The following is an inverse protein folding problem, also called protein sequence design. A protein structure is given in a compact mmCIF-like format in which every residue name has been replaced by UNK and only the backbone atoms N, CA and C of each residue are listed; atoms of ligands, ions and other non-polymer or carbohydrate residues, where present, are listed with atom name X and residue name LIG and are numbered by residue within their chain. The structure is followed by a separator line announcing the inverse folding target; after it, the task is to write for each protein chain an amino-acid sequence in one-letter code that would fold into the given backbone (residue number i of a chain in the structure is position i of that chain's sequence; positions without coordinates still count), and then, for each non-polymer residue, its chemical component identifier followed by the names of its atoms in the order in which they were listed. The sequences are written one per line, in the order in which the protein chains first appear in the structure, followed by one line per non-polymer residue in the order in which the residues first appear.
data_IF_050995427663
#
_entry.id   IF_050995427663
#
_cell.length_a   1.000
_cell.length_b   1.000
_cell.length_c   1.000
_cell.angle_alpha   90.00
_cell.angle_beta   90.00
_cell.angle_gamma   90.00
#
_symmetry.space_group_name_H-M   'P 1'
#
loop_
_entity.id
_entity.type
_entity.pdbx_description
1 polymer ?
#
# COMPACT_ATOMS: atom_id res chain seq x y z
N UNK A 1 18.97 22.21 23.29
CA UNK A 1 20.73 21.89 24.14
C UNK A 1 20.30 22.01 25.40
N UNK A 2 20.65 20.82 26.06
CA UNK A 2 20.55 20.78 27.62
C UNK A 2 20.68 21.53 28.43
N UNK A 3 18.90 21.83 29.14
CA UNK A 3 19.31 22.96 30.49
C UNK A 3 20.15 22.46 31.40
N UNK A 4 20.91 22.88 32.39
CA UNK A 4 21.25 23.00 33.53
C UNK A 4 20.16 23.59 34.96
N UNK A 5 19.48 22.45 35.15
CA UNK A 5 18.61 23.04 35.93
C UNK A 5 19.06 23.74 37.28
N UNK A 6 19.97 23.27 38.03
CA UNK A 6 20.70 24.02 38.56
C UNK A 6 21.73 25.16 38.70
N UNK A 7 21.48 26.00 37.77
CA UNK A 7 22.16 27.10 37.25
C UNK A 7 21.88 27.89 38.04
N UNK A 8 22.12 28.72 39.11
CA UNK A 8 21.86 30.22 39.52
C UNK A 8 20.59 29.75 40.41
N UNK A 9 20.03 28.45 40.79
CA UNK A 9 19.20 28.35 41.87
C UNK A 9 19.56 28.58 43.25
N UNK A 10 18.59 28.44 44.17
CA UNK A 10 18.85 28.79 45.46
C UNK A 10 19.76 27.15 45.90
N UNK A 11 20.87 27.74 46.92
CA UNK A 11 21.53 26.47 47.32
C UNK A 11 21.65 26.59 49.27
N UNK A 12 21.92 25.55 50.04
CA UNK A 12 22.13 25.55 51.27
C UNK A 12 23.29 24.14 51.48
N UNK A 13 24.19 24.33 52.42
CA UNK A 13 25.27 23.42 52.69
C UNK A 13 25.00 23.25 53.99
N UNK A 14 25.90 22.12 54.61
CA UNK A 14 26.15 21.62 55.94
C UNK A 14 27.32 22.48 56.26
N UNK A 15 27.91 23.08 55.60
CA UNK A 15 29.04 24.35 56.21
C UNK A 15 29.28 24.88 54.81
N UNK A 16 30.25 25.98 55.36
CA UNK A 16 31.37 26.33 54.44
C UNK A 16 31.92 27.37 55.06
N UNK A 17 33.02 27.52 54.51
CA UNK A 17 34.20 29.22 54.74
C UNK A 17 33.74 29.70 54.02
N UNK A 18 34.20 31.32 54.37
CA UNK A 18 33.72 32.63 53.33
C UNK A 18 35.04 32.74 52.92
N UNK A 19 34.98 33.53 51.58
CA UNK A 19 34.11 33.60 50.81
C UNK A 19 33.69 32.67 50.11
N UNK A 20 33.87 30.91 50.21
CA UNK A 20 33.59 30.41 49.62
C UNK A 20 32.00 29.32 49.77
N UNK A 21 30.64 30.48 49.59
CA UNK A 21 29.58 29.92 49.62
C UNK A 21 29.42 28.63 48.86
N UNK A 22 28.25 28.08 49.12
CA UNK A 22 27.71 27.29 48.40
C UNK A 22 27.00 27.98 46.71
N UNK A 23 26.11 28.67 46.90
CA UNK A 23 25.76 29.67 45.69
C UNK A 23 26.76 29.54 44.56
N UNK A 24 28.33 29.56 44.61
CA UNK A 24 29.36 29.72 43.80
C UNK A 24 29.56 28.20 42.78
N UNK A 25 28.94 27.45 43.78
CA UNK A 25 28.86 26.06 43.09
C UNK A 25 27.89 25.94 41.62
N UNK A 26 27.28 26.89 41.52
CA UNK A 26 25.93 26.74 40.97
C UNK A 26 25.56 27.75 39.96
N UNK A 27 26.90 28.54 40.11
CA UNK A 27 26.76 30.16 39.49
C UNK A 27 27.59 30.50 37.75
N UNK A 28 27.38 29.46 37.33
CA UNK A 28 28.61 28.85 35.58
C UNK A 28 29.51 29.50 35.62
N UNK A 29 30.25 30.23 36.63
CA UNK A 29 31.84 30.54 36.92
C UNK A 29 32.48 29.50 37.27
N UNK A 30 32.92 28.09 36.87
CA UNK A 30 33.78 27.33 36.93
C UNK A 30 35.72 27.08 36.98
N UNK A 31 35.67 28.54 36.17
CA UNK A 31 36.97 28.49 36.10
C UNK A 31 37.96 29.32 36.77
N UNK A 32 37.09 30.27 37.23
CA UNK A 32 37.68 31.37 38.56
C UNK A 32 38.36 30.35 39.85
N UNK A 33 39.27 30.23 40.06
CA UNK A 33 39.78 29.38 41.51
C UNK A 33 39.17 29.84 42.39
N UNK A 34 38.56 31.06 42.73
CA UNK A 34 37.41 31.43 43.90
C UNK A 34 36.03 31.29 43.51
N UNK A 35 35.42 31.13 42.53
CA UNK A 35 34.41 30.13 42.79
C UNK A 35 34.06 29.48 42.84
N UNK A 36 34.02 28.78 44.22
CA UNK A 36 34.17 27.22 44.00
C UNK A 36 32.95 27.32 46.13
N UNK A 37 32.61 25.79 46.34
CA UNK A 37 31.66 25.93 47.58
C UNK A 37 33.19 24.71 47.87
N UNK A 38 33.19 25.36 49.81
CA UNK A 38 34.03 24.92 50.51
C UNK A 38 33.72 24.50 51.87
N UNK A 39 33.79 23.10 51.61
CA UNK A 39 33.34 22.54 53.08
C UNK A 39 34.01 22.05 53.84
N UNK A 40 34.12 22.40 55.27
CA UNK A 40 34.96 22.01 56.43
C UNK A 40 34.59 21.27 56.88
N UNK A 41 33.83 20.18 57.36
CA UNK A 41 33.43 19.20 57.90
C UNK A 41 32.81 18.20 57.19
N UNK A 42 33.58 17.12 57.30
CA UNK A 42 32.37 16.07 56.52
C UNK A 42 32.09 14.86 57.31
N UNK A 43 30.79 13.76 56.99
CA UNK A 43 30.13 14.19 55.96
C UNK A 43 29.87 15.44 56.03
N UNK A 44 29.80 15.90 54.23
CA UNK A 44 28.65 17.26 54.38
C UNK A 44 28.38 16.93 53.06
N UNK A 45 27.46 18.03 52.97
CA UNK A 45 26.56 18.09 51.22
C UNK A 45 25.79 19.73 51.41
N UNK A 46 25.87 19.87 49.70
CA UNK A 46 25.53 21.27 48.75
C UNK A 46 24.31 20.66 48.71
N UNK A 47 23.10 21.77 49.11
CA UNK A 47 21.92 21.34 48.45
C UNK A 47 20.99 22.33 47.42
N UNK A 48 20.67 22.07 46.45
CA UNK A 48 20.02 23.16 45.39
C UNK A 48 18.68 23.12 45.05
N UNK A 49 17.94 23.66 45.71
CA UNK A 49 16.92 23.72 45.50
C UNK A 49 15.61 24.16 43.87
N UNK A 50 15.94 23.04 43.18
CA UNK A 50 15.58 23.54 41.56
C UNK A 50 13.82 24.70 41.73
N UNK A 51 13.49 24.92 42.46
CA UNK A 51 12.05 25.75 42.92
C UNK A 51 10.49 24.72 42.56
N UNK A 52 10.71 23.53 41.81
CA UNK A 52 9.68 23.10 41.05
C UNK A 52 10.58 21.34 41.18
N UNK A 53 9.41 20.21 40.79
CA UNK A 53 10.19 18.86 40.37
C UNK A 53 10.05 18.94 39.28
N UNK A 54 11.87 18.52 39.04
CA UNK A 54 12.08 18.25 37.18
C UNK A 54 12.49 16.90 37.36
N UNK A 55 12.17 16.33 35.57
CA UNK A 55 12.86 15.33 35.47
C UNK A 55 14.60 15.25 34.79
N UNK A 56 15.62 14.76 35.14
CA UNK A 56 16.63 14.78 35.12
C UNK A 56 17.11 13.25 35.22
N UNK A 57 18.20 13.35 33.95
CA UNK A 57 18.91 12.18 34.25
C UNK A 57 20.58 12.17 33.89
N UNK A 58 21.28 13.81 33.74
CA UNK A 58 22.35 13.54 33.55
C UNK A 58 22.89 14.78 34.96
N UNK A 59 24.07 14.53 35.49
CA UNK A 59 24.55 15.42 36.53
C UNK A 59 26.05 15.53 36.04
N UNK A 60 26.92 16.37 36.58
CA UNK A 60 28.00 16.60 36.33
C UNK A 60 28.73 17.42 38.01
N UNK A 61 29.64 17.00 38.22
CA UNK A 61 30.35 17.35 38.99
C UNK A 61 31.74 17.85 38.57
N UNK A 62 31.95 19.67 38.85
CA UNK A 62 33.13 19.82 38.23
C UNK A 62 34.04 20.28 39.44
N UNK A 63 35.35 19.49 39.79
CA UNK A 63 36.12 20.07 40.79
C UNK A 63 37.52 20.83 40.28
N UNK A 64 37.79 20.89 41.68
CA UNK A 64 39.05 22.37 41.53
C UNK A 64 40.14 21.78 40.73
N UNK A 65 40.65 20.96 40.07
CA UNK A 65 41.91 20.69 39.28
C UNK A 65 41.03 21.89 37.75
N UNK A 66 40.18 21.79 37.19
CA UNK A 66 39.53 22.36 36.44
C UNK A 66 39.65 23.76 36.02
N UNK A 67 40.45 24.24 37.07
CA UNK A 67 40.76 25.70 37.18
C UNK A 67 42.42 26.00 37.99
N UNK A 68 42.94 25.05 38.03
CA UNK A 68 44.51 24.38 37.69
C UNK A 68 45.18 24.28 39.29
N UNK A 69 44.57 23.13 39.67
CA UNK A 69 44.84 22.87 41.04
C UNK A 69 45.14 21.17 40.58
N UNK A 70 46.63 20.93 41.84
CA UNK A 70 46.74 19.71 41.23
C UNK A 70 46.01 18.64 41.17
N UNK A 71 45.64 17.59 40.39
CA UNK A 71 45.17 16.30 40.05
C UNK A 71 46.11 15.41 40.57
N UNK A 72 45.57 14.17 41.03
CA UNK A 72 44.52 14.37 42.01
C UNK A 72 44.34 14.59 43.13
N UNK A 73 45.09 15.31 43.91
CA UNK A 73 44.95 15.57 45.27
C UNK A 73 43.49 16.86 45.58
N UNK A 74 43.01 17.36 44.32
CA UNK A 74 42.38 18.37 44.72
C UNK A 74 40.78 17.85 44.59
N UNK A 75 41.00 16.23 43.97
CA UNK A 75 39.11 15.68 43.60
C UNK A 75 38.96 15.34 44.90
N UNK A 76 37.24 15.27 45.20
CA UNK A 76 36.90 14.93 46.32
C UNK A 76 36.80 13.24 45.80
N UNK A 77 37.20 12.40 46.99
CA UNK A 77 36.83 11.00 46.65
C UNK A 77 35.47 10.21 46.63
N UNK A 78 34.86 10.64 47.59
CA UNK A 78 33.56 9.66 47.93
C UNK A 78 32.54 10.35 48.11
N UNK A 79 31.64 10.57 46.84
CA UNK A 79 30.29 11.45 47.25
C UNK A 79 28.89 10.96 46.15
N UNK A 80 28.22 10.91 46.40
CA UNK A 80 26.70 10.72 46.15
C UNK A 80 25.69 12.06 45.77
N UNK A 81 25.21 11.55 44.56
CA UNK A 81 24.29 12.10 43.95
C UNK A 81 22.96 11.78 45.07
N UNK A 82 21.87 12.70 45.17
CA UNK A 82 20.67 12.40 46.10
C UNK A 82 19.59 12.77 45.35
N UNK A 83 18.35 12.70 45.93
CA UNK A 83 17.25 13.61 45.41
C UNK A 83 16.39 13.53 46.40
N UNK A 84 15.10 14.58 46.52
CA UNK A 84 14.33 14.96 47.72
C UNK A 84 12.89 16.10 47.15
N UNK A 85 11.87 15.52 47.83
CA UNK A 85 10.69 16.15 47.43
C UNK A 85 10.57 17.23 48.65
N UNK A 86 11.17 16.44 49.55
CA UNK A 86 10.69 17.64 50.80
C UNK A 86 12.37 18.17 51.53
N UNK A 87 13.14 18.03 50.85
CA UNK A 87 14.44 18.42 51.28
C UNK A 87 14.67 17.16 52.61
N UNK A 88 14.11 17.10 53.12
CA UNK A 88 14.40 15.70 54.65
C UNK A 88 15.30 14.91 54.10
N UNK A 89 13.86 13.93 53.79
CA UNK A 89 14.13 12.66 52.86
C UNK A 89 14.76 12.56 51.83
N UNK A 90 15.74 12.06 51.98
CA UNK A 90 16.78 11.58 50.45
C UNK A 90 16.71 10.25 50.44
N UNK A 91 17.01 10.16 49.29
CA UNK A 91 17.43 9.37 47.75
C UNK A 91 18.53 9.16 47.56
N UNK A 92 19.43 8.04 47.35
CA UNK A 92 20.45 7.51 46.48
C UNK A 92 20.44 7.42 44.83
N UNK A 93 20.97 8.65 44.19
CA UNK A 93 20.67 8.19 42.69
C UNK A 93 21.64 7.73 41.58
N UNK A 94 23.10 7.95 42.17
CA UNK A 94 24.53 7.99 41.37
C UNK A 94 25.51 7.92 43.08
N UNK A 95 26.67 7.36 42.62
CA UNK A 95 27.41 6.94 44.05
C UNK A 95 28.76 6.69 42.86
N UNK A 96 29.85 7.80 43.90
CA UNK A 96 30.98 7.61 43.40
C UNK A 96 32.32 7.32 44.65
N UNK A 97 32.86 6.54 44.31
CA UNK A 97 33.72 5.95 44.99
C UNK A 97 35.39 6.24 44.35
N UNK A 98 36.18 6.26 45.59
CA UNK A 98 37.80 6.50 45.50
C UNK A 98 37.79 7.70 43.59
N UNK A 99 37.64 8.23 43.45
CA UNK A 99 37.30 9.16 42.55
C UNK A 99 38.43 9.90 42.22
N UNK A 100 39.24 9.97 41.55
CA UNK A 100 40.36 10.78 41.18
C UNK A 100 40.26 11.70 40.20
N UNK A 101 39.30 11.67 39.29
CA UNK A 101 38.64 12.79 37.74
C UNK A 101 38.44 14.12 38.66
N UNK A 102 38.88 14.94 37.92
CA UNK A 102 38.60 16.36 37.87
C UNK A 102 37.01 16.99 37.47
N UNK A 103 36.76 16.32 36.82
CA UNK A 103 35.16 16.48 35.96
C UNK A 103 34.35 15.04 35.97
N UNK A 104 33.41 14.77 36.90
CA UNK A 104 32.62 13.57 37.11
C UNK A 104 31.02 14.02 35.94
N UNK A 105 30.77 13.11 34.76
CA UNK A 105 30.12 13.56 34.06
C UNK A 105 29.03 12.20 33.97
N UNK A 106 28.08 12.19 34.38
CA UNK A 106 27.16 10.33 34.58
C UNK A 106 25.71 10.89 34.17
N UNK A 107 25.49 9.71 33.33
CA UNK A 107 24.00 9.61 32.98
C UNK A 107 23.59 8.77 34.40
N UNK A 108 22.50 8.93 34.54
CA UNK A 108 21.46 7.77 35.87
C UNK A 108 21.05 6.85 34.45
N UNK A 109 21.08 5.60 35.14
CA UNK A 109 20.38 4.22 34.30
C UNK A 109 19.13 4.62 34.09
N UNK A 110 18.33 5.64 34.88
CA UNK A 110 16.69 5.99 34.13
C UNK A 110 16.53 7.39 35.11
N UNK A 111 15.91 7.98 34.22
CA UNK A 111 15.54 9.43 34.90
C UNK A 111 14.81 9.82 35.91
N UNK A 112 15.26 10.41 36.82
CA UNK A 112 14.90 10.49 38.26
C UNK A 112 14.07 12.01 38.54
N UNK A 113 13.07 12.37 39.30
CA UNK A 113 12.08 13.24 39.32
C UNK A 113 12.16 13.95 40.66
N UNK A 114 13.27 14.62 40.25
CA UNK A 114 12.90 15.84 42.08
C UNK A 114 13.08 16.71 42.58
N UNK A 115 12.43 17.73 43.22
CA UNK A 115 12.47 19.06 43.47
C UNK A 115 13.76 19.45 43.90
N UNK A 116 14.17 18.77 45.16
CA UNK A 116 15.39 18.87 45.91
C UNK A 116 16.70 18.28 45.35
N UNK A 117 17.87 18.64 44.98
CA UNK A 117 19.15 17.66 44.63
C UNK A 117 20.19 18.29 45.51
N UNK A 118 20.96 17.45 45.95
CA UNK A 118 22.61 17.29 46.72
C UNK A 118 23.29 16.10 46.15
N UNK A 119 24.31 16.99 46.55
CA UNK A 119 26.03 16.02 46.50
C UNK A 119 26.44 15.79 48.03
N UNK A 120 26.14 14.89 48.39
CA UNK A 120 26.37 14.43 49.86
C UNK A 120 28.34 13.41 49.52
N UNK A 121 28.89 14.62 50.44
CA UNK A 121 30.09 14.39 50.34
C UNK A 121 30.41 13.66 51.81
N UNK A 122 31.21 12.11 51.16
CA UNK A 122 31.35 11.23 52.28
C UNK A 122 32.96 11.31 52.77
N UNK A 123 33.32 11.42 51.43
CA UNK A 123 35.14 11.46 51.76
C UNK A 123 35.27 12.52 50.80
N UNK A 124 36.26 13.18 51.80
CA UNK A 124 36.88 14.98 51.08
C UNK A 124 37.80 14.89 49.95
N UNK A 125 38.48 15.92 49.68
CA UNK A 125 39.76 15.92 49.02
C UNK A 125 40.76 14.43 49.18
N UNK A 126 41.02 14.30 47.86
CA UNK A 126 42.16 13.33 47.62
C UNK A 126 43.28 13.64 48.76
N UNK A 127 43.89 14.62 48.77
CA UNK A 127 44.79 15.35 49.85
C UNK A 127 44.62 15.61 51.17
N UNK A 128 42.83 16.05 51.14
CA UNK A 128 43.13 15.88 52.68
C UNK A 128 41.17 15.72 52.67
N UNK A 129 40.97 14.48 53.21
CA UNK A 129 39.59 13.83 53.49
C UNK A 129 38.80 14.50 54.06
N UNK A 130 39.03 15.46 54.74
CA UNK A 130 38.13 16.50 55.68
C UNK A 130 37.61 17.49 55.36
N UNK A 131 37.44 17.65 53.71
CA UNK A 131 37.02 19.05 52.89
C UNK A 131 36.70 18.44 52.12
N UNK A 132 36.11 19.11 51.34
CA UNK A 132 35.10 19.48 50.22
C UNK A 132 35.36 20.44 49.95
N UNK A 133 35.27 20.22 47.51
CA UNK A 133 35.39 21.90 47.49
C UNK A 133 35.35 21.39 45.94
N UNK A 134 34.36 22.54 45.40
CA UNK A 134 33.66 21.99 44.07
C UNK A 134 33.16 23.43 43.42
N UNK A 135 33.43 23.76 42.30
CA UNK A 135 33.61 24.57 41.18
C UNK A 135 32.13 24.71 40.39
N UNK A 136 31.89 23.58 40.05
CA UNK A 136 30.20 23.28 39.66
C UNK A 136 29.68 22.23 39.71
N UNK A 137 28.05 22.76 40.51
CA UNK A 137 27.25 20.95 40.39
C UNK A 137 26.41 21.27 38.94
N UNK A 138 26.08 20.61 38.40
CA UNK A 138 24.90 20.69 37.06
C UNK A 138 24.12 19.59 36.96
N UNK A 139 23.30 20.09 36.80
CA UNK A 139 21.48 18.54 36.69
C UNK A 139 21.05 18.79 35.66
N UNK A 140 20.87 18.30 34.69
CA UNK A 140 20.83 18.38 33.20
C UNK A 140 19.14 17.91 33.18
N UNK A 141 18.12 18.54 33.07
CA UNK A 141 17.25 18.06 32.34
C UNK A 141 16.89 16.92 31.38
N UNK A 142 15.81 15.89 31.55
CA UNK A 142 15.86 14.96 30.71
C UNK A 142 14.83 15.22 29.54
N UNK A 143 15.39 14.81 28.47
CA UNK A 143 14.34 14.64 27.70
C UNK A 143 13.21 14.07 27.75
N UNK A 144 11.68 15.09 27.41
CA UNK A 144 10.78 14.86 27.63
C UNK A 144 9.90 13.93 27.03
N UNK A 145 9.37 12.61 27.68
CA UNK A 145 9.51 11.42 27.14
C UNK A 145 7.79 11.11 27.49
N UNK A 146 7.00 10.24 26.56
CA UNK A 146 5.75 9.04 27.34
C UNK A 146 5.96 8.32 27.78
N UNK A 147 4.82 8.19 28.55
CA UNK A 147 5.46 7.01 29.76
C UNK A 147 4.23 5.51 29.52
N UNK A 148 3.52 6.21 28.12
CA UNK A 148 2.74 5.25 27.76
C UNK A 148 1.97 5.79 25.98
N UNK A 149 1.50 4.82 25.28
CA UNK A 149 1.50 5.34 23.45
C UNK A 149 0.78 3.52 23.16
N UNK A 150 -0.69 4.30 23.17
CA UNK A 150 -1.53 3.01 22.73
C UNK A 150 -2.16 3.58 21.52
N UNK A 151 -2.40 2.39 20.55
CA UNK A 151 -3.51 3.03 19.29
C UNK A 151 -4.29 2.25 18.79
N UNK A 152 -5.39 3.00 19.16
CA UNK A 152 -6.40 1.78 18.71
C UNK A 152 -6.90 2.53 16.95
N UNK A 153 -7.72 1.56 16.87
CA UNK A 153 -8.59 1.46 14.88
C UNK A 153 -9.53 2.06 15.55
N UNK A 154 -10.50 2.23 14.15
CA UNK A 154 -12.13 2.46 14.68
C UNK A 154 -12.86 1.83 15.19
N UNK A 155 -12.66 0.24 15.43
CA UNK A 155 -13.38 -0.12 16.11
C UNK A 155 -13.06 -0.38 17.44
N UNK A 156 -12.05 0.23 18.19
CA UNK A 156 -11.43 0.33 19.73
C UNK A 156 -10.67 -0.66 19.77
N UNK A 157 -10.30 -1.50 18.97
CA UNK A 157 -9.24 -2.40 18.84
C UNK A 157 -8.49 -1.73 18.89
N UNK A 158 -6.92 -2.53 20.03
CA UNK A 158 -5.81 -2.21 19.96
C UNK A 158 -4.87 -2.31 18.87
N UNK A 159 -4.10 -1.45 18.08
CA UNK A 159 -3.28 -1.39 16.95
C UNK A 159 -1.76 -1.95 17.50
N UNK A 160 -1.06 -3.09 17.60
CA UNK A 160 0.47 -3.22 18.31
C UNK A 160 1.04 -2.45 17.36
N UNK A 161 2.04 -1.97 18.45
CA UNK A 161 3.53 -1.51 18.03
C UNK A 161 4.44 -1.90 18.14
N UNK A 162 5.26 -2.28 16.80
CA UNK A 162 6.30 -2.89 16.85
C UNK A 162 7.50 -2.13 16.28
N UNK A 163 8.78 -1.56 17.17
CA UNK A 163 8.41 -2.84 18.29
C UNK A 163 7.64 -2.40 19.73
N UNK A 164 7.18 -3.08 20.20
CA UNK A 164 6.04 -2.61 21.77
C UNK A 164 7.01 -1.61 22.31
N UNK A 165 5.68 -0.29 22.50
CA UNK A 165 6.38 0.93 23.07
C UNK A 165 7.39 1.04 23.75
N UNK A 166 8.15 1.52 23.96
CA UNK A 166 9.70 1.86 25.06
C UNK A 166 9.68 3.76 24.68
N UNK A 167 9.94 4.24 26.02
CA UNK A 167 10.06 5.84 26.27
C UNK A 167 11.21 6.24 25.57
N UNK A 168 12.01 4.93 25.17
CA UNK A 168 13.70 5.36 24.76
C UNK A 168 13.41 4.99 23.03
N UNK A 169 12.24 4.71 22.35
CA UNK A 169 12.48 4.24 21.29
C UNK A 169 11.43 5.61 20.23
N UNK A 170 11.94 6.01 19.54
CA UNK A 170 11.36 7.10 18.76
C UNK A 170 10.77 6.48 17.46
N UNK A 171 10.73 5.67 16.72
CA UNK A 171 10.01 5.38 15.66
C UNK A 171 9.63 3.73 15.80
N UNK A 172 8.12 3.98 15.38
CA UNK A 172 7.31 2.58 16.07
C UNK A 172 7.01 2.44 14.15
N UNK A 173 6.24 1.10 14.32
CA UNK A 173 5.37 0.58 12.83
C UNK A 173 4.47 -0.39 13.51
N UNK A 174 3.33 0.09 12.26
CA UNK A 174 1.86 -1.41 12.45
C UNK A 174 1.59 -1.22 11.43
N UNK A 175 0.37 -2.47 11.41
CA UNK A 175 -0.12 -2.43 10.57
C UNK A 175 -1.90 -2.95 10.83
N UNK A 176 -2.47 -2.57 9.76
CA UNK A 176 -4.12 -2.17 10.22
C UNK A 176 -4.67 -2.95 8.67
N UNK A 177 -5.92 -3.63 8.99
CA UNK A 177 -6.55 -4.14 8.13
C UNK A 177 -7.34 -3.25 7.20
N UNK A 178 -7.64 -3.56 6.01
CA UNK A 178 -8.31 -2.64 4.81
C UNK A 178 -9.39 -2.51 5.30
N UNK A 179 -10.45 -2.53 6.30
CA UNK A 179 -11.77 -2.24 6.93
C UNK A 179 -11.18 -0.92 7.71
N UNK A 180 -9.90 -0.54 7.85
CA UNK A 180 -9.94 0.38 9.45
C UNK A 180 -9.42 1.94 8.46
N UNK A 181 -10.71 2.32 8.72
CA UNK A 181 -11.02 3.72 8.27
C UNK A 181 -9.92 4.77 8.88
N UNK A 182 -9.94 4.31 10.29
CA UNK A 182 -8.97 5.51 10.89
C UNK A 182 -8.63 5.13 12.41
N UNK A 183 -7.50 5.75 12.95
CA UNK A 183 -7.00 5.67 14.07
C UNK A 183 -6.83 6.75 15.45
N UNK A 184 -6.78 6.14 16.38
CA UNK A 184 -7.01 7.29 17.31
C UNK A 184 -5.63 6.91 18.23
N UNK A 185 -4.92 8.00 18.74
CA UNK A 185 -3.83 7.86 19.64
C UNK A 185 -4.65 8.44 20.95
N UNK A 186 -3.67 7.52 22.19
CA UNK A 186 -3.80 7.79 23.43
C UNK A 186 -2.28 7.50 24.09
N UNK A 187 -1.37 9.01 24.38
CA UNK A 187 -0.29 9.51 24.87
C UNK A 187 -0.53 9.53 25.91
N UNK A 188 0.71 8.77 27.04
CA UNK A 188 0.78 8.98 28.29
C UNK A 188 1.66 9.97 28.82
N UNK A 189 1.99 11.05 29.77
CA UNK A 189 3.56 11.36 30.25
C UNK A 189 3.30 11.05 31.64
N UNK A 190 4.75 10.99 32.09
CA UNK A 190 5.38 11.00 33.30
C UNK A 190 4.75 12.47 34.09
N UNK A 191 5.65 13.09 33.28
CA UNK A 191 5.86 14.73 33.52
C UNK A 191 4.15 15.73 33.19
N UNK A 192 3.42 16.01 34.79
CA UNK A 192 2.20 16.74 34.20
C UNK A 192 2.34 17.89 33.86
N UNK A 193 3.30 18.41 33.49
CA UNK A 193 3.89 19.96 33.01
C UNK A 193 3.74 19.72 31.48
N UNK A 194 4.13 18.60 30.43
CA UNK A 194 4.10 18.59 29.30
C UNK A 194 3.12 18.19 28.56
N UNK A 195 3.23 19.38 27.36
CA UNK A 195 2.30 18.94 26.02
C UNK A 195 2.76 18.13 25.24
N UNK A 196 1.40 17.36 24.99
CA UNK A 196 1.48 16.54 24.13
C UNK A 196 1.05 17.01 22.71
N UNK A 197 1.36 17.13 21.52
CA UNK A 197 0.90 17.07 20.37
C UNK A 197 0.41 15.53 19.43
N UNK A 198 -0.58 15.60 18.78
CA UNK A 198 -0.63 14.28 17.92
C UNK A 198 -0.82 14.74 16.36
N UNK A 199 0.05 14.79 15.27
CA UNK A 199 -0.32 15.48 14.23
C UNK A 199 -0.59 17.23 14.50
N UNK A 200 0.35 17.52 15.27
CA UNK A 200 0.22 19.40 16.05
C UNK A 200 -0.96 19.40 16.54
N UNK A 201 -1.89 18.76 16.99
CA UNK A 201 -2.88 18.74 17.18
C UNK A 201 -3.08 18.60 18.72
N UNK A 202 -3.30 19.20 19.44
CA UNK A 202 -2.74 19.02 21.24
C UNK A 202 -4.13 17.81 21.69
N UNK A 203 -3.16 17.27 22.61
CA UNK A 203 -3.84 16.10 23.15
C UNK A 203 -3.56 15.93 25.00
N UNK A 204 -4.89 15.99 25.73
CA UNK A 204 -4.73 15.62 27.15
C UNK A 204 -4.03 14.20 27.49
N UNK A 205 -3.18 14.10 27.90
CA UNK A 205 -2.65 13.12 29.05
C UNK A 205 -3.32 11.74 28.82
N UNK A 206 -3.39 10.50 28.55
CA UNK A 206 -4.04 9.10 29.07
C UNK A 206 -5.40 9.84 28.28
N UNK A 207 -5.65 10.20 27.60
CA UNK A 207 -7.16 10.94 26.44
C UNK A 207 -7.05 10.14 25.21
N UNK A 208 -8.00 9.73 24.04
CA UNK A 208 -7.76 9.59 22.80
C UNK A 208 -7.66 11.22 21.39
N UNK A 209 -6.77 10.55 21.29
CA UNK A 209 -6.90 12.01 20.16
C UNK A 209 -8.17 12.17 19.44
N UNK A 210 -8.03 13.07 18.12
CA UNK A 210 -9.09 12.88 17.38
C UNK A 210 -8.51 12.02 16.45
N UNK A 211 -9.74 11.41 15.62
CA UNK A 211 -9.57 10.41 14.42
C UNK A 211 -8.62 10.90 13.63
N UNK A 212 -7.56 9.70 13.11
CA UNK A 212 -6.74 10.02 12.12
C UNK A 212 -7.21 9.43 10.92
N UNK A 213 -7.61 9.86 10.05
CA UNK A 213 -7.53 8.59 8.88
C UNK A 213 -6.37 8.05 8.34
N UNK A 214 -7.01 6.76 7.87
CA UNK A 214 -5.68 5.98 7.39
C UNK A 214 -6.21 5.45 5.98
N UNK A 215 -5.10 6.07 5.01
CA UNK A 215 -5.45 5.56 3.47
C UNK A 215 -4.64 4.65 2.98
N UNK A 216 -4.85 3.68 2.35
CA UNK A 216 -3.85 2.33 1.65
C UNK A 216 -2.48 2.87 1.53
N UNK A 217 -1.85 1.96 1.86
CA UNK A 217 0.09 2.11 2.09
C UNK A 217 -0.04 2.45 3.30
N UNK A 218 1.11 3.42 3.07
CA UNK A 218 2.07 3.60 4.87
C UNK A 218 1.32 5.25 4.94
N UNK A 219 1.14 5.43 6.21
CA UNK A 219 0.42 6.59 6.79
C UNK A 219 1.54 6.88 7.95
N UNK A 220 1.93 8.18 8.06
CA UNK A 220 3.17 8.67 8.88
C UNK A 220 2.30 9.31 10.15
N UNK A 221 2.39 9.14 11.48
CA UNK A 221 1.87 10.11 12.44
C UNK A 221 2.91 10.38 13.17
N UNK A 222 3.12 12.15 13.28
CA UNK A 222 3.75 12.65 14.97
C UNK A 222 2.79 12.77 16.38
N UNK A 223 4.19 12.15 17.04
CA UNK A 223 3.69 12.30 18.31
C UNK A 223 4.59 13.23 18.98
N UNK A 224 4.31 14.54 19.49
CA UNK A 224 5.45 15.54 20.13
C UNK A 224 5.29 15.43 21.67
N UNK A 225 6.27 15.67 22.39
CA UNK A 225 5.92 15.74 23.68
C UNK A 225 6.80 16.79 24.05
N UNK A 226 6.52 17.81 25.02
CA UNK A 226 7.61 19.19 24.92
C UNK A 226 7.08 19.86 26.35
N UNK A 227 8.32 19.82 26.99
CA UNK A 227 8.56 20.56 28.54
C UNK A 227 9.41 21.74 28.12
N UNK A 228 9.40 22.52 28.96
CA UNK A 228 10.12 23.59 28.98
C UNK A 228 10.88 24.32 27.78
N UNK A 229 10.23 23.81 26.29
CA UNK A 229 10.85 24.87 25.23
C UNK A 229 11.60 23.56 24.70
N UNK A 230 11.73 22.19 24.89
CA UNK A 230 12.80 21.09 24.50
C UNK A 230 11.18 19.94 23.87
N UNK A 231 11.48 19.54 23.01
CA UNK A 231 10.70 18.59 22.53
C UNK A 231 11.29 17.28 22.19
N UNK A 232 10.59 16.33 22.41
CA UNK A 232 10.75 15.30 21.88
C UNK A 232 9.79 14.64 20.84
N UNK A 233 10.51 13.80 20.17
CA UNK A 233 9.35 13.42 18.53
C UNK A 233 9.10 11.53 18.59
N UNK A 234 8.05 11.06 18.75
CA UNK A 234 8.26 9.66 18.36
C UNK A 234 7.25 9.62 16.99
N UNK A 235 7.95 9.16 15.88
CA UNK A 235 6.86 8.85 14.81
C UNK A 235 6.25 7.55 14.80
N UNK A 236 5.45 7.28 14.33
CA UNK A 236 4.36 6.15 14.32
C UNK A 236 4.04 5.69 12.27
N UNK A 237 4.50 4.35 11.66
CA UNK A 237 4.28 4.57 10.73
C UNK A 237 3.37 3.28 10.75
N UNK A 238 1.99 3.62 10.11
CA UNK A 238 0.89 2.50 10.01
C UNK A 238 0.70 2.42 8.43
N UNK A 239 0.48 1.20 8.82
CA UNK A 239 0.35 0.60 6.85
C UNK A 239 -0.59 0.10 7.02
N UNK A 240 -1.66 0.43 5.97
CA UNK A 240 -2.85 -0.15 5.69
C UNK A 240 -2.95 -1.02 4.44
N UNK A 241 -3.11 -2.53 4.58
CA UNK A 241 -2.81 -3.53 3.53
C UNK A 241 -3.77 -2.84 2.37
N UNK A 242 -3.27 -3.07 1.16
CA UNK A 242 -4.15 -3.03 -0.42
C UNK A 242 -4.70 -4.26 -0.12
N UNK A 243 -6.00 -3.96 -1.52
CA UNK A 243 -6.63 -5.41 -1.79
C UNK A 243 -6.04 -6.02 -2.54
N UNK A 244 -6.45 -7.54 -2.45
CA UNK A 244 -5.82 -8.49 -2.80
C UNK A 244 -6.56 -9.31 -3.72
N UNK A 245 -7.10 -8.18 -4.81
CA UNK A 245 -8.37 -8.63 -5.43
C UNK A 245 -7.66 -8.91 -7.31
N UNK A 246 -7.21 -10.03 -7.70
CA UNK A 246 -6.61 -9.96 -8.89
C UNK A 246 -7.31 -10.24 -10.21
N UNK A 247 -9.33 -9.82 -10.22
CA UNK A 247 -10.15 -10.91 -11.22
C UNK A 247 -10.34 -9.86 -11.85
N UNK A 248 -10.78 -10.29 -13.33
CA UNK A 248 -11.18 -9.39 -14.56
C UNK A 248 -12.68 -8.99 -14.27
N UNK A 249 -13.30 -7.91 -14.21
CA UNK A 249 -14.66 -7.96 -13.76
C UNK A 249 -16.00 -7.83 -15.31
N UNK A 250 -14.81 -7.69 -16.37
CA UNK A 250 -15.48 -7.81 -17.87
C UNK A 250 -14.64 -7.74 -18.94
N UNK A 251 -14.68 -8.55 -19.92
CA UNK A 251 -14.65 -8.63 -21.52
C UNK A 251 -15.26 -8.24 -22.39
N UNK A 252 -14.63 -7.31 -22.63
CA UNK A 252 -15.91 -6.46 -24.25
C UNK A 252 -14.89 -7.27 -25.48
N UNK A 253 -15.21 -7.49 -26.47
CA UNK A 253 -14.55 -7.78 -27.67
C UNK A 253 -15.72 -7.16 -28.82
N UNK A 254 -15.41 -6.19 -29.64
CA UNK A 254 -16.03 -5.26 -30.67
C UNK A 254 -15.56 -5.47 -32.21
N UNK A 255 -15.73 -6.42 -33.06
CA UNK A 255 -15.74 -6.28 -34.50
C UNK A 255 -15.47 -5.10 -35.02
N UNK A 256 -14.81 -5.03 -36.52
CA UNK A 256 -14.28 -3.89 -37.18
C UNK A 256 -15.71 -3.56 -37.95
N UNK A 257 -16.53 -4.18 -37.78
CA UNK A 257 -17.91 -3.98 -38.37
C UNK A 257 -19.10 -2.81 -36.92
N UNK A 258 -18.21 -3.09 -35.64
CA UNK A 258 -18.99 -2.28 -34.81
C UNK A 258 -19.73 -2.99 -33.88
N UNK A 259 -19.68 -4.57 -34.59
CA UNK A 259 -20.79 -5.76 -33.57
C UNK A 259 -20.23 -6.28 -32.82
N UNK A 260 -20.96 -6.32 -31.50
CA UNK A 260 -20.14 -7.50 -30.57
C UNK A 260 -20.10 -8.54 -30.68
N UNK A 261 -18.82 -9.41 -30.49
CA UNK A 261 -18.09 -10.28 -30.36
C UNK A 261 -18.32 -11.01 -28.74
N UNK A 262 -19.25 -12.21 -28.80
CA UNK A 262 -19.89 -12.64 -28.27
C UNK A 262 -18.82 -13.81 -27.54
N UNK A 263 -18.28 -14.02 -26.05
CA UNK A 263 -17.32 -15.40 -25.77
C UNK A 263 -18.14 -16.42 -25.62
N UNK A 264 -17.74 -17.60 -26.25
CA UNK A 264 -18.20 -18.49 -25.97
C UNK A 264 -18.73 -19.40 -25.10
N UNK A 265 -18.13 -19.17 -23.87
CA UNK A 265 -18.40 -19.59 -22.38
C UNK A 265 -18.91 -17.83 -22.02
N UNK A 266 -19.82 -18.69 -20.74
CA UNK A 266 -20.34 -17.44 -19.56
C UNK A 266 -19.43 -16.78 -18.99
N UNK A 267 -18.82 -15.73 -18.62
CA UNK A 267 -18.23 -15.12 -17.99
C UNK A 267 -18.33 -15.36 -16.40
N UNK A 268 -16.96 -15.96 -16.05
CA UNK A 268 -16.64 -16.74 -14.50
C UNK A 268 -15.01 -15.99 -14.41
N UNK A 269 -14.98 -15.09 -14.21
CA UNK A 269 -13.41 -14.58 -13.89
C UNK A 269 -13.14 -14.86 -12.96
N UNK A 270 -13.59 -15.76 -11.71
CA UNK A 270 -12.78 -16.45 -10.26
C UNK A 270 -12.63 -18.06 -10.73
N UNK A 271 -13.73 -18.55 -12.10
CA UNK A 271 -13.51 -19.91 -12.06
C UNK A 271 -12.58 -20.64 -13.22
N UNK A 272 -13.05 -19.41 -14.31
CA UNK A 272 -12.38 -19.22 -15.82
C UNK A 272 -11.10 -18.61 -15.95
N UNK A 273 -10.06 -19.44 -16.47
CA UNK A 273 -8.75 -18.03 -17.21
C UNK A 273 -8.58 -18.52 -18.39
N UNK A 274 -9.37 -19.17 -19.01
CA UNK A 274 -9.26 -19.18 -20.66
C UNK A 274 -10.71 -18.76 -21.14
N UNK A 275 -11.04 -17.63 -21.96
CA UNK A 275 -11.48 -17.77 -22.61
C UNK A 275 -11.59 -17.46 -24.02
N UNK A 276 -12.82 -18.25 -24.89
CA UNK A 276 -12.62 -18.11 -26.39
C UNK A 276 -13.79 -17.29 -26.87
N UNK A 277 -13.41 -16.66 -27.98
CA UNK A 277 -14.65 -16.02 -28.78
C UNK A 277 -14.50 -16.21 -30.52
N UNK A 278 -15.42 -16.58 -31.06
CA UNK A 278 -15.69 -16.76 -32.19
C UNK A 278 -16.10 -15.36 -33.30
N UNK A 279 -15.15 -14.52 -33.75
CA UNK A 279 -15.43 -13.31 -34.96
C UNK A 279 -16.45 -13.67 -36.50
N UNK A 280 -17.01 -12.70 -36.91
CA UNK A 280 -17.31 -13.14 -38.20
C UNK A 280 -16.60 -12.83 -39.23
N UNK A 281 -16.17 -13.58 -40.17
CA UNK A 281 -14.73 -14.17 -41.14
C UNK A 281 -14.63 -12.40 -41.17
N UNK A 282 -15.79 -11.97 -41.99
CA UNK A 282 -15.37 -10.37 -42.00
C UNK A 282 -14.25 -9.28 -41.38
N UNK A 283 -14.87 -9.78 -40.06
CA UNK A 283 -14.08 -8.75 -39.03
C UNK A 283 -12.46 -9.33 -38.90
N UNK A 284 -11.54 -8.25 -40.26
CA UNK A 284 -10.46 -8.14 -40.09
C UNK A 284 -9.50 -7.68 -38.74
N UNK A 285 -10.33 -7.14 -37.78
CA UNK A 285 -9.42 -6.85 -36.61
C UNK A 285 -10.81 -6.88 -35.63
N UNK A 286 -10.89 -6.76 -34.17
CA UNK A 286 -11.64 -6.61 -33.07
C UNK A 286 -10.90 -5.57 -32.12
N UNK A 287 -11.79 -4.59 -31.40
CA UNK A 287 -11.38 -4.08 -30.59
C UNK A 287 -11.77 -4.15 -29.11
N UNK A 288 -10.49 -5.04 -27.96
CA UNK A 288 -10.79 -5.28 -26.67
C UNK A 288 -10.75 -4.85 -25.75
N UNK A 289 -11.78 -4.65 -24.66
CA UNK A 289 -11.81 -4.01 -23.36
C UNK A 289 -11.85 -4.45 -22.55
N UNK A 290 -10.92 -4.30 -21.45
CA UNK A 290 -10.68 -5.01 -20.39
C UNK A 290 -11.24 -4.10 -18.88
N UNK A 291 -11.45 -4.69 -17.85
CA UNK A 291 -12.12 -4.00 -16.88
C UNK A 291 -11.75 -4.81 -15.26
N UNK A 292 -11.06 -4.47 -14.78
CA UNK A 292 -10.80 -5.17 -13.10
C UNK A 292 -11.68 -5.13 -12.70
N UNK A 293 -11.96 -5.62 -11.30
CA UNK A 293 -13.14 -6.22 -10.39
C UNK A 293 -12.58 -5.02 -9.25
N UNK A 294 -11.56 -4.71 -8.81
CA UNK A 294 -10.59 -3.78 -8.23
C UNK A 294 -9.90 -2.58 -9.03
N UNK A 295 -10.65 -1.48 -9.17
CA UNK A 295 -10.58 -0.27 -9.76
C UNK A 295 -8.96 0.20 -9.54
N UNK A 296 -8.54 -0.39 -8.67
CA UNK A 296 -7.05 -0.01 -8.09
C UNK A 296 -5.91 -1.12 -8.89
N UNK A 297 -6.52 -1.95 -9.14
CA UNK A 297 -5.54 -3.21 -9.62
C UNK A 297 -5.21 -2.73 -11.17
N UNK A 298 -4.16 -3.13 -11.59
CA UNK A 298 -3.25 -3.27 -12.41
C UNK A 298 -3.46 -3.90 -13.56
N UNK A 299 -3.95 -3.79 -14.72
CA UNK A 299 -3.98 -4.31 -16.05
C UNK A 299 -2.40 -5.18 -16.76
N UNK A 300 -2.02 -5.70 -17.46
CA UNK A 300 -1.05 -5.81 -18.26
C UNK A 300 -1.30 -6.79 -19.27
N UNK A 301 -0.86 -6.58 -20.90
CA UNK A 301 -1.61 -7.41 -21.94
C UNK A 301 -0.33 -7.57 -22.82
N UNK A 302 -0.01 -8.91 -23.01
CA UNK A 302 0.79 -9.69 -23.69
C UNK A 302 2.86 -8.62 -23.01
N UNK A 303 2.30 -8.63 -21.46
CA UNK A 303 3.75 -8.43 -20.77
C UNK A 303 3.96 -6.96 -21.30
N UNK A 304 2.90 -6.25 -22.02
CA UNK A 304 3.14 -4.66 -21.85
C UNK A 304 3.03 -3.56 -20.49
N UNK A 305 3.02 -2.93 -20.49
CA UNK A 305 3.12 -1.88 -19.18
C UNK A 305 1.47 -2.32 -18.72
N UNK A 306 1.79 -2.06 -17.73
CA UNK A 306 0.88 -2.08 -16.59
C UNK A 306 -0.09 -0.83 -16.00
N UNK A 307 -1.49 -0.77 -16.38
CA UNK A 307 -2.25 0.29 -16.64
C UNK A 307 -3.21 0.26 -15.23
N UNK A 308 -3.71 1.31 -14.38
CA UNK A 308 -5.17 0.72 -13.74
C UNK A 308 -6.58 1.45 -14.36
N UNK A 309 -7.34 0.99 -14.20
CA UNK A 309 -8.93 1.64 -15.01
C UNK A 309 -8.41 0.40 -16.26
N UNK A 310 -9.69 0.81 -16.92
CA UNK A 310 -10.12 0.08 -18.33
C UNK A 310 -8.95 0.58 -19.30
N UNK A 311 -8.67 -0.87 -19.46
CA UNK A 311 -7.48 -0.95 -20.71
C UNK A 311 -7.76 -1.44 -22.02
N UNK A 312 -8.16 -0.92 -23.27
CA UNK A 312 -8.39 -1.06 -24.83
C UNK A 312 -7.37 -1.02 -25.51
N UNK A 313 -7.55 -2.52 -26.42
CA UNK A 313 -6.49 -2.64 -27.16
C UNK A 313 -6.76 -3.08 -28.76
N UNK A 314 -6.42 -3.19 -29.84
CA UNK A 314 -6.68 -3.81 -30.50
C UNK A 314 -6.34 -5.35 -31.09
N UNK A 315 -7.27 -6.47 -31.69
CA UNK A 315 -6.53 -7.53 -31.88
C UNK A 315 -6.51 -7.66 -33.59
N UNK A 316 -5.28 -7.57 -34.09
CA UNK A 316 -5.31 -7.80 -35.56
C UNK A 316 -5.44 -9.16 -36.23
N UNK A 317 -6.24 -9.32 -36.86
CA UNK A 317 -6.58 -10.74 -37.48
C UNK A 317 -6.93 -10.65 -39.02
N UNK A 318 -5.30 -10.86 -39.60
CA UNK A 318 -5.22 -10.48 -41.33
C UNK A 318 -5.28 -11.40 -42.41
N UNK A 319 -5.56 -12.95 -41.32
CA UNK A 319 -6.20 -14.04 -41.87
C UNK A 319 -6.83 -14.76 -41.06
N UNK A 320 -8.02 -16.36 -41.39
CA UNK A 320 -8.09 -17.33 -40.59
C UNK A 320 -7.41 -18.02 -39.40
N UNK A 321 -7.94 -17.73 -38.79
CA UNK A 321 -6.81 -18.68 -37.21
C UNK A 321 -6.98 -18.14 -35.99
N UNK A 322 -6.26 -18.60 -35.57
CA UNK A 322 -6.71 -18.17 -33.42
C UNK A 322 -5.55 -17.03 -33.29
N UNK A 323 -6.27 -15.89 -32.69
CA UNK A 323 -5.29 -15.33 -32.00
C UNK A 323 -5.22 -15.10 -30.63
N UNK A 324 -4.61 -15.53 -29.59
CA UNK A 324 -4.21 -15.48 -28.08
C UNK A 324 -3.61 -14.14 -27.90
N UNK A 325 -4.16 -13.37 -26.53
CA UNK A 325 -3.68 -12.38 -26.05
C UNK A 325 -3.87 -13.39 -24.47
N UNK A 326 -2.25 -12.91 -23.79
CA UNK A 326 -1.78 -12.92 -22.42
C UNK A 326 -2.55 -12.03 -21.80
N UNK A 327 -3.33 -11.89 -20.82
CA UNK A 327 -3.82 -10.89 -19.24
C UNK A 327 -3.24 -10.94 -18.08
N UNK A 328 -2.49 -10.32 -17.57
CA UNK A 328 -2.66 -10.74 -16.42
C UNK A 328 -2.69 -9.08 -15.27
N UNK A 329 -3.52 -9.42 -13.94
CA UNK A 329 -3.97 -8.57 -13.47
C UNK A 329 -3.34 -8.51 -12.02
N UNK A 330 -2.67 -7.53 -11.83
CA UNK A 330 -2.29 -7.65 -10.32
C UNK A 330 -2.72 -6.51 -9.43
N UNK A 331 -3.24 -7.04 -8.56
CA UNK A 331 -4.05 -6.60 -7.17
C UNK A 331 -3.17 -5.41 -6.58
N UNK A 332 -4.04 -4.94 -6.12
CA UNK A 332 -3.56 -3.54 -5.41
C UNK A 332 -2.82 -3.67 -4.54
N UNK A 333 -2.33 -4.79 -4.08
CA UNK A 333 -1.25 -5.15 -3.32
C UNK A 333 -0.08 -5.51 -3.58
N UNK A 334 0.42 -5.60 -5.28
CA UNK A 334 1.18 -5.44 -5.78
C UNK A 334 2.28 -6.41 -5.82
N UNK A 335 1.22 -7.75 -5.27
CA UNK A 335 2.05 -9.07 -4.94
C UNK A 335 1.05 -10.36 -5.80
N UNK A 336 -0.89 -10.08 -5.82
CA UNK A 336 -1.12 -10.82 -5.61
C UNK A 336 -1.74 -10.71 -7.34
N UNK A 337 -1.40 -12.07 -8.24
CA UNK A 337 -1.54 -11.78 -9.57
C UNK A 337 -2.13 -13.00 -9.57
N UNK A 338 -3.42 -12.95 -11.37
CA UNK A 338 -3.95 -13.86 -11.91
C UNK A 338 -3.69 -13.61 -13.26
N UNK A 339 -3.66 -14.78 -14.32
CA UNK A 339 -3.20 -14.64 -15.27
C UNK A 339 -4.46 -15.25 -15.92
N UNK A 340 -5.49 -14.75 -17.41
CA UNK A 340 -6.11 -14.75 -18.48
C UNK A 340 -5.24 -14.99 -19.65
N UNK A 341 -6.00 -15.76 -20.32
CA UNK A 341 -5.61 -16.14 -21.52
C UNK A 341 -7.40 -15.85 -22.33
N UNK A 342 -7.04 -15.23 -23.48
CA UNK A 342 -8.19 -14.37 -24.32
C UNK A 342 -7.83 -15.07 -25.97
N UNK A 343 -8.36 -15.89 -26.47
CA UNK A 343 -8.38 -16.57 -27.84
C UNK A 343 -9.54 -15.77 -28.43
N UNK A 344 -9.12 -14.99 -30.09
CA UNK A 344 -10.46 -14.62 -30.44
C UNK A 344 -9.64 -15.61 -32.09
N UNK A 345 -10.70 -16.43 -32.00
CA UNK A 345 -11.03 -17.13 -33.80
C UNK A 345 -11.39 -16.23 -34.53
N UNK A 346 -10.77 -16.05 -35.50
CA UNK A 346 -11.10 -16.23 -36.84
C UNK A 346 -11.56 -16.84 -37.88
N UNK A 347 -12.64 -17.09 -38.34
CA UNK A 347 -13.14 -18.68 -38.82
C UNK A 347 -12.39 -18.42 -40.46
N UNK A 348 -12.29 -19.43 -41.51
CA UNK A 348 -12.53 -19.40 -42.43
C UNK A 348 -13.69 -18.83 -43.33
N UNK A 349 -13.65 -18.97 -44.36
CA UNK A 349 -14.98 -18.46 -44.97
C UNK A 349 -15.86 -19.22 -45.05
N UNK A 350 -17.09 -18.85 -44.66
CA UNK A 350 -18.33 -19.63 -44.78
C UNK A 350 -19.26 -18.81 -46.33
N UNK A 351 -18.71 -18.18 -47.22
CA UNK A 351 -19.20 -17.76 -48.05
C UNK A 351 -19.38 -18.50 -49.58
N UNK A 352 -20.61 -18.70 -50.13
CA UNK A 352 -20.47 -19.50 -51.54
C UNK A 352 -20.26 -17.97 -52.22
N UNK A 353 -19.17 -18.41 -52.99
CA UNK A 353 -19.05 -17.53 -54.33
C UNK A 353 -19.46 -17.47 -55.74
N UNK A 354 -20.29 -18.53 -55.64
CA UNK A 354 -21.48 -18.42 -56.91
C UNK A 354 -22.27 -19.96 -56.91
N UNK A 355 -23.71 -19.73 -57.42
CA UNK A 355 -24.53 -20.99 -57.46
C UNK A 355 -24.76 -20.71 -59.29
N UNK A 356 -24.61 -22.48 -59.87
CA UNK A 356 -24.85 -22.50 -60.96
C UNK A 356 -26.04 -23.66 -61.27
N UNK A 357 -26.99 -23.25 -61.73
CA UNK A 357 -27.97 -24.09 -62.04
C UNK A 357 -28.54 -24.48 -63.65
N UNK A 358 -28.85 -26.18 -63.64
CA UNK A 358 -29.08 -26.49 -64.63
C UNK A 358 -30.64 -27.23 -64.81
N UNK A 359 -31.78 -26.80 -65.80
CA UNK A 359 -31.30 -26.12 -66.79
C UNK A 359 -31.60 -24.44 -65.83
N UNK A 360 -30.78 -23.31 -67.13
CA UNK A 360 -30.70 -22.24 -66.28
C UNK A 360 -31.60 -21.42 -65.83
N UNK A 361 -31.87 -21.31 -64.28
CA UNK A 361 -32.57 -20.39 -63.86
C UNK A 361 -32.31 -18.91 -63.35
N UNK A 362 -33.43 -17.86 -62.93
CA UNK A 362 -33.04 -16.75 -62.61
C UNK A 362 -32.88 -16.47 -60.83
N UNK A 363 -31.85 -16.26 -60.22
CA UNK A 363 -32.20 -15.96 -58.94
C UNK A 363 -32.39 -15.15 -58.50
N UNK A 364 -33.39 -14.69 -57.78
CA UNK A 364 -34.03 -13.03 -57.84
C UNK A 364 -33.80 -12.94 -56.34
N UNK A 365 -32.95 -11.74 -55.68
CA UNK A 365 -33.48 -11.17 -54.65
C UNK A 365 -34.45 -11.12 -53.78
N UNK A 366 -34.92 -11.85 -52.60
CA UNK A 366 -36.17 -11.36 -51.80
C UNK A 366 -35.49 -11.45 -50.49
N UNK A 367 -36.12 -9.78 -49.75
CA UNK A 367 -36.70 -8.98 -51.05
C UNK A 367 -35.97 -7.97 -51.24
N UNK A 368 -36.10 -7.71 -52.71
CA UNK A 368 -35.44 -6.61 -53.04
C UNK A 368 -35.10 -6.62 -54.86
N UNK A 369 -34.58 -5.50 -55.27
CA UNK A 369 -34.48 -5.43 -56.64
C UNK A 369 -33.34 -6.42 -56.94
N UNK A 370 -33.00 -6.72 -58.49
CA UNK A 370 -32.28 -7.40 -58.36
C UNK A 370 -32.07 -9.34 -58.80
N UNK A 371 -31.07 -9.51 -60.04
CA UNK A 371 -31.08 -10.78 -60.22
C UNK A 371 -29.52 -11.63 -59.87
N UNK A 372 -29.44 -12.45 -59.77
CA UNK A 372 -28.10 -13.11 -59.73
C UNK A 372 -27.71 -13.08 -58.95
N UNK A 373 -26.45 -13.82 -58.13
CA UNK A 373 -26.28 -14.04 -57.16
C UNK A 373 -24.93 -13.19 -56.17
N UNK A 374 -25.09 -12.71 -55.30
CA UNK A 374 -24.36 -11.64 -54.57
C UNK A 374 -24.09 -12.69 -52.67
N UNK A 375 -22.70 -12.28 -52.82
CA UNK A 375 -22.06 -12.80 -51.45
C UNK A 375 -22.97 -12.52 -50.24
N UNK A 376 -22.96 -11.82 -50.25
CA UNK A 376 -23.86 -10.93 -48.71
C UNK A 376 -25.09 -11.18 -48.67
N UNK A 377 -25.81 -11.70 -49.44
CA UNK A 377 -27.24 -12.08 -49.79
C UNK A 377 -27.89 -13.56 -49.47
N UNK A 378 -28.54 -13.56 -48.53
CA UNK A 378 -29.39 -14.74 -48.53
C UNK A 378 -30.65 -15.60 -48.06
N UNK A 379 -31.11 -14.53 -48.99
CA UNK A 379 -32.76 -15.23 -49.28
C UNK A 379 -32.85 -15.20 -50.92
N UNK A 380 -33.19 -16.02 -51.84
CA UNK A 380 -33.10 -15.73 -52.91
C UNK A 380 -34.99 -16.42 -53.24
N UNK A 381 -35.39 -15.39 -54.54
CA UNK A 381 -36.52 -16.36 -55.18
C UNK A 381 -36.18 -16.80 -56.81
N UNK A 382 -36.92 -17.86 -56.62
CA UNK A 382 -36.40 -18.26 -58.60
C UNK A 382 -38.26 -18.99 -59.00
N UNK A 383 -38.45 -18.64 -60.01
CA UNK A 383 -39.59 -19.04 -60.55
C UNK A 383 -39.49 -19.37 -61.80
N UNK A 384 -40.41 -21.44 -61.58
CA UNK A 384 -39.82 -21.76 -62.39
C UNK A 384 -40.93 -22.76 -62.95
N UNK A 385 -40.95 -23.29 -64.01
CA UNK A 385 -41.74 -24.50 -64.57
C UNK A 385 -41.41 -25.73 -64.71
N UNK A 386 -39.61 -25.82 -64.57
CA UNK A 386 -39.20 -26.59 -64.70
C UNK A 386 -38.20 -27.50 -63.64
N UNK A 387 -37.97 -28.39 -63.16
CA UNK A 387 -36.84 -29.45 -62.24
C UNK A 387 -35.67 -28.91 -62.60
N UNK A 388 -35.13 -28.43 -61.65
CA UNK A 388 -33.42 -27.99 -61.86
C UNK A 388 -32.65 -28.44 -60.64
N UNK A 389 -31.18 -28.66 -60.90
CA UNK A 389 -29.98 -28.71 -59.89
C UNK A 389 -29.17 -27.16 -59.86
N UNK A 390 -28.56 -27.74 -59.03
CA UNK A 390 -27.34 -26.33 -58.61
C UNK A 390 -26.35 -27.23 -58.56
N UNK A 391 -25.23 -26.53 -58.48
CA UNK A 391 -23.65 -26.69 -58.15
C UNK A 391 -23.32 -25.02 -57.12
N UNK A 392 -22.70 -25.63 -56.22
CA UNK A 392 -22.02 -24.65 -54.97
C UNK A 392 -20.65 -24.27 -55.31
N UNK A 393 -20.36 -23.26 -55.46
CA UNK A 393 -18.95 -22.88 -55.46
C UNK A 393 -18.99 -22.34 -54.09
N UNK A 394 -17.47 -22.21 -53.75
CA UNK A 394 -17.17 -21.66 -52.31
C UNK A 394 -16.59 -20.69 -52.30
N UNK A 395 -16.51 -19.70 -51.67
CA UNK A 395 -15.31 -18.91 -51.62
C UNK A 395 -13.53 -19.47 -51.08
N UNK A 396 -13.66 -20.09 -49.94
CA UNK A 396 -12.64 -20.83 -49.82
C UNK A 396 -12.42 -22.30 -49.90
N UNK A 397 -11.86 -22.87 -51.23
CA UNK A 397 -11.56 -24.25 -51.37
C UNK A 397 -10.40 -24.40 -51.95
N UNK A 398 -9.46 -25.35 -51.74
CA UNK A 398 -9.98 -26.56 -50.91
C UNK A 398 -10.05 -26.72 -49.73
N UNK A 399 -10.07 -25.49 -49.13
CA UNK A 399 -9.68 -25.67 -47.36
C UNK A 399 -10.66 -26.17 -47.26
N UNK A 400 -11.11 -27.13 -46.02
CA UNK A 400 -12.60 -27.56 -46.05
C UNK A 400 -13.28 -27.49 -45.76
N UNK A 401 -14.32 -26.85 -46.53
CA UNK A 401 -15.95 -26.28 -45.94
C UNK A 401 -17.12 -27.78 -46.17
N UNK A 402 -17.82 -27.66 -44.75
CA UNK A 402 -18.64 -28.59 -45.38
C UNK A 402 -20.10 -27.94 -45.79
N UNK A 403 -20.77 -28.65 -46.56
CA UNK A 403 -22.18 -28.04 -47.61
C UNK A 403 -23.09 -28.61 -47.26
N UNK A 404 -24.40 -28.70 -46.60
CA UNK A 404 -25.28 -29.18 -46.49
C UNK A 404 -26.04 -28.53 -47.69
N UNK A 405 -26.94 -28.94 -47.78
CA UNK A 405 -28.56 -29.10 -49.29
C UNK A 405 -29.68 -29.49 -48.49
N UNK A 406 -30.90 -28.95 -48.08
CA UNK A 406 -32.04 -29.34 -47.65
C UNK A 406 -33.52 -28.77 -48.59
N UNK A 407 -34.32 -29.90 -48.69
CA UNK A 407 -35.49 -28.75 -49.30
C UNK A 407 -36.44 -29.20 -48.14
N UNK A 408 -37.79 -28.07 -47.94
CA UNK A 408 -38.31 -28.05 -47.33
C UNK A 408 -37.95 -28.56 -45.81
N UNK A 409 -38.59 -29.34 -44.75
CA UNK A 409 -38.64 -29.98 -43.89
C UNK A 409 -37.70 -31.21 -44.11
N UNK A 410 -37.41 -31.63 -45.20
CA UNK A 410 -37.17 -32.79 -45.20
C UNK A 410 -35.11 -33.18 -45.20
N UNK A 411 -34.30 -34.41 -45.06
CA UNK A 411 -33.05 -34.56 -44.27
C UNK A 411 -32.57 -33.98 -45.38
N UNK A 412 -31.29 -33.55 -44.48
CA UNK A 412 -29.77 -32.72 -45.09
C UNK A 412 -29.06 -33.81 -45.77
N UNK A 413 -28.56 -33.19 -47.00
CA UNK A 413 -27.30 -34.22 -47.52
C UNK A 413 -26.25 -33.47 -47.69
N UNK A 414 -25.15 -33.86 -47.80
CA UNK A 414 -23.72 -33.14 -48.17
C UNK A 414 -24.17 -32.93 -49.55
N UNK A 415 -23.56 -31.45 -49.98
CA UNK A 415 -23.41 -31.10 -51.25
C UNK A 415 -21.53 -30.52 -51.52
N UNK A 416 -21.13 -31.35 -52.14
CA UNK A 416 -19.76 -31.50 -52.54
C UNK A 416 -19.55 -30.17 -53.28
N UNK A 417 -18.45 -29.16 -53.20
CA UNK A 417 -17.72 -28.35 -53.52
C UNK A 417 -17.90 -28.35 -55.60
N UNK A 418 -18.45 -27.80 -56.02
CA UNK A 418 -18.84 -27.96 -57.74
C UNK A 418 -19.56 -29.51 -58.12
N UNK A 419 -20.25 -29.98 -56.69
CA UNK A 419 -21.24 -31.12 -57.01
C UNK A 419 -22.55 -30.75 -57.66
N UNK A 420 -23.38 -31.32 -58.27
CA UNK A 420 -24.84 -31.33 -58.61
C UNK A 420 -25.55 -31.79 -57.05
N UNK A 421 -26.63 -30.63 -56.99
CA UNK A 421 -27.48 -31.14 -55.56
C UNK A 421 -28.83 -32.40 -56.33
N UNK A 422 -28.90 -32.89 -55.60
CA UNK A 422 -30.40 -33.73 -55.85
C UNK A 422 -31.58 -32.62 -56.64
N UNK A 423 -32.35 -33.25 -57.72
CA UNK A 423 -32.90 -32.65 -57.64
C UNK A 423 -34.36 -31.60 -57.23
N UNK A 424 -34.15 -30.29 -57.80
CA UNK A 424 -35.20 -29.55 -56.43
C UNK A 424 -36.56 -29.36 -57.87
N UNK A 425 -37.38 -29.88 -56.96
CA UNK A 425 -38.76 -29.84 -57.83
C UNK A 425 -39.64 -28.94 -57.36
N UNK A 426 -40.47 -28.52 -58.57
CA UNK A 426 -41.13 -27.64 -58.77
C UNK A 426 -42.41 -27.80 -57.99
N UNK A 427 -43.23 -27.05 -57.03
CA UNK A 427 -44.27 -27.02 -56.27
C UNK A 427 -45.22 -27.29 -56.97
N UNK A 428 -46.04 -27.83 -56.75
CA UNK A 428 -47.66 -28.22 -57.25
C UNK A 428 -48.38 -26.95 -57.35
N UNK A 429 -48.13 -26.43 -55.76
CA UNK A 429 -49.01 -25.79 -55.27
C UNK A 429 -48.30 -24.30 -54.01
N UNK A 430 -48.07 -22.96 -54.01
CA UNK A 430 -46.91 -22.42 -52.86
C UNK A 430 -45.51 -22.48 -53.28
N UNK A 431 -44.88 -22.65 -52.31
CA UNK A 431 -43.07 -22.70 -52.86
C UNK A 431 -42.76 -23.92 -51.85
N UNK A 432 -41.49 -24.39 -52.48
CA UNK A 432 -40.48 -25.17 -51.54
C UNK A 432 -39.42 -24.21 -51.27
N UNK A 433 -38.86 -24.39 -50.35
CA UNK A 433 -37.74 -23.45 -49.99
C UNK A 433 -36.40 -24.85 -49.68
N UNK A 434 -35.09 -24.06 -50.55
CA UNK A 434 -34.10 -24.63 -50.42
C UNK A 434 -33.16 -23.96 -49.49
N UNK A 435 -32.76 -24.77 -48.49
CA UNK A 435 -31.70 -24.58 -47.60
C UNK A 435 -30.31 -24.90 -48.04
N UNK A 436 -29.05 -23.99 -47.93
CA UNK A 436 -27.66 -24.87 -48.63
C UNK A 436 -27.26 -23.47 -47.22
N UNK A 437 -26.49 -24.33 -46.29
CA UNK A 437 -25.80 -24.03 -45.02
C UNK A 437 -24.27 -24.62 -45.63
N UNK A 438 -23.90 -23.34 -45.59
CA UNK A 438 -22.11 -23.52 -45.42
C UNK A 438 -21.04 -23.50 -43.95
N UNK A 439 -20.66 -24.56 -43.77
CA UNK A 439 -19.56 -24.40 -42.46
C UNK A 439 -18.08 -24.29 -42.61
N UNK A 440 -17.88 -23.10 -41.95
CA UNK A 440 -16.44 -23.12 -42.22
C UNK A 440 -15.46 -23.95 -42.14
N UNK A 441 -14.50 -24.14 -41.97
CA UNK A 441 -13.44 -25.27 -41.51
C UNK A 441 -12.95 -24.93 -40.18
N UNK A 442 -12.84 -23.41 -40.40
CA UNK A 442 -11.53 -23.35 -39.46
C UNK A 442 -13.00 -22.31 -38.28
N UNK A 443 -13.25 -22.61 -36.72
CA UNK A 443 -14.54 -22.09 -36.18
C UNK A 443 -15.83 -22.41 -36.38
N UNK A 444 -15.95 -22.86 -37.72
CA UNK A 444 -16.96 -23.11 -37.63
C UNK A 444 -18.59 -22.72 -37.38
N UNK A 445 -18.04 -21.24 -38.20
CA UNK A 445 -19.21 -20.22 -38.35
C UNK A 445 -19.90 -20.74 -39.95
N UNK A 446 -21.23 -20.62 -39.71
CA UNK A 446 -22.19 -20.65 -40.48
C UNK A 446 -22.83 -20.19 -41.35
N UNK A 447 -23.22 -19.79 -42.06
CA UNK A 447 -23.97 -19.13 -43.53
C UNK A 447 -25.08 -19.75 -43.78
N UNK A 448 -26.39 -19.36 -44.15
CA UNK A 448 -27.66 -20.22 -44.51
C UNK A 448 -28.11 -19.30 -45.56
N UNK A 449 -28.13 -19.98 -46.88
CA UNK A 449 -28.79 -19.42 -48.32
C UNK A 449 -29.70 -19.92 -47.87
N UNK A 450 -30.92 -19.24 -48.00
CA UNK A 450 -32.74 -19.88 -48.57
C UNK A 450 -33.29 -19.20 -49.96
N UNK A 451 -33.50 -20.39 -50.88
CA UNK A 451 -34.28 -20.15 -51.68
C UNK A 451 -35.76 -20.31 -51.82
N UNK A 452 -35.91 -19.71 -51.95
CA UNK A 452 -37.59 -19.91 -52.44
C UNK A 452 -38.11 -20.21 -54.10
N UNK A 453 -38.71 -21.54 -53.91
CA UNK A 453 -38.72 -22.16 -55.00
C UNK A 453 -40.46 -22.07 -55.90
N UNK A 454 -41.18 -21.65 -56.41
CA UNK A 454 -42.21 -21.30 -56.86
C UNK A 454 -43.02 -21.71 -58.72
N UNK A 455 -43.99 -21.88 -59.09
CA UNK A 455 -44.24 -22.14 -60.21
C UNK A 455 -44.39 -21.09 -60.87
#
# INVERSE_FOLDING_TARGET
MAINLALKKPTISSSYLQPYEPARAVNGDYMTPMSRWLCTHLPGWLTVDLGEVYSFDRWVVRQMPIAGWPSPDYCMSDFTLQGSNDAESWADLDNVAANTSAIVDRMLTAAASYRYVRIYVAKGLNANDKFASLMEFEIYQAPPSLAGLIVKDSDDHIVELNPAFNSNTDSYKATVLLSVASVTLIPTVLDSSAVIKVNSMEVVSGTSSAPITINVGTNQIEVSVTVDGVTKIYTIEITKAAAANPYLKAISITGNNKVAISLDQTFDPKNSFNYTALADYDDTSATVVLTADDPNAKLSVNGGASSSGPITFPVTMSSPGDYSTAIVVEAADGTTTQSYSLKVTRPSSAYISSIDPIPAVTFIKDPGPGTGFVRDYYNYKVVTIVAFRIKVFLEDYPNINKVSFQINSGSSTDLPHDAFSSPIPVPAAGSNFVTITVTSQTGGATKKYIIEVSK
#
